data_IF_280152455897
#
_entry.id   IF_280152455897
#
_cell.length_a   1.000
_cell.length_b   1.000
_cell.length_c   1.000
_cell.angle_alpha   90.00
_cell.angle_beta   90.00
_cell.angle_gamma   90.00
#
_symmetry.space_group_name_H-M   'P 1'
#
loop_
_entity.id
_entity.type
_entity.pdbx_description
1 polymer ?
#
# COMPACT_ATOMS: atom_id res chain seq x y z
N UNK A 1 5.15 -18.44 5.73
CA UNK A 1 6.86 -19.47 6.11
C UNK A 1 6.06 -20.46 6.91
N UNK A 2 5.50 -20.45 8.62
CA UNK A 2 5.73 -21.24 9.16
C UNK A 2 4.51 -22.40 9.00
N UNK A 3 3.39 -21.74 7.92
CA UNK A 3 2.58 -23.41 7.97
C UNK A 3 3.01 -24.18 6.47
N UNK A 4 3.80 -23.31 6.03
CA UNK A 4 4.49 -24.26 4.40
C UNK A 4 5.30 -25.30 4.79
N UNK A 5 6.60 -24.57 6.22
CA UNK A 5 7.13 -25.13 6.54
C UNK A 5 6.65 -26.34 7.72
N UNK A 6 5.72 -26.11 8.52
CA UNK A 6 4.65 -27.51 8.69
C UNK A 6 4.21 -28.16 8.07
N UNK A 7 3.43 -27.95 6.81
CA UNK A 7 2.77 -28.94 6.40
C UNK A 7 4.45 -29.73 5.21
N UNK A 8 5.69 -29.16 4.80
CA UNK A 8 6.68 -29.87 4.86
C UNK A 8 7.73 -30.88 5.36
N UNK A 9 7.57 -30.55 6.37
CA UNK A 9 7.91 -31.45 7.82
C UNK A 9 6.90 -32.31 7.80
N UNK A 10 5.36 -32.32 8.12
CA UNK A 10 4.56 -33.07 7.98
C UNK A 10 4.64 -34.05 6.86
N UNK A 11 4.56 -34.02 5.45
CA UNK A 11 4.46 -34.87 4.71
C UNK A 11 5.82 -35.48 4.29
N UNK A 12 7.13 -34.71 4.88
CA UNK A 12 8.49 -35.25 5.16
C UNK A 12 8.17 -36.54 6.26
N UNK A 13 7.73 -36.52 7.17
CA UNK A 13 7.02 -37.64 8.38
C UNK A 13 6.45 -38.79 7.83
N UNK A 14 5.58 -38.31 6.76
CA UNK A 14 4.73 -39.54 5.83
C UNK A 14 5.93 -40.16 5.12
N UNK A 15 6.36 -39.67 4.38
CA UNK A 15 7.50 -40.51 3.35
C UNK A 15 8.47 -41.28 4.35
N UNK A 16 8.43 -41.01 5.48
CA UNK A 16 9.61 -41.82 6.35
C UNK A 16 8.71 -43.32 6.89
N UNK A 17 7.27 -43.16 7.20
CA UNK A 17 6.64 -44.54 7.04
C UNK A 17 6.64 -45.18 5.58
N UNK A 18 6.97 -44.78 4.44
CA UNK A 18 6.93 -45.50 3.36
C UNK A 18 8.13 -46.23 2.79
N UNK A 19 9.33 -45.86 3.76
CA UNK A 19 10.82 -46.39 3.74
C UNK A 19 10.83 -47.97 3.73
N UNK A 20 11.49 -48.74 2.97
CA UNK A 20 11.21 -50.39 3.12
C UNK A 20 11.84 -50.78 4.29
N UNK A 21 12.69 -50.22 5.37
CA UNK A 21 13.67 -50.54 6.66
C UNK A 21 12.21 -50.89 7.39
N UNK A 22 10.91 -49.66 7.46
CA UNK A 22 10.19 -49.86 8.57
C UNK A 22 8.56 -50.30 8.00
N UNK A 23 8.78 -51.31 6.47
CA UNK A 23 8.04 -51.77 6.09
C UNK A 23 7.57 -53.39 7.25
N UNK A 24 8.38 -53.77 7.98
CA UNK A 24 8.13 -55.01 8.87
C UNK A 24 7.41 -54.52 9.78
N UNK A 25 7.37 -52.81 10.68
CA UNK A 25 6.71 -52.74 11.93
C UNK A 25 5.50 -52.28 11.03
N UNK A 26 4.99 -51.54 10.14
CA UNK A 26 3.89 -51.34 9.22
C UNK A 26 3.21 -52.70 8.96
N UNK A 27 3.83 -53.87 8.90
CA UNK A 27 2.67 -54.80 8.54
C UNK A 27 2.38 -55.59 10.30
N UNK A 28 3.72 -55.39 11.32
CA UNK A 28 2.99 -56.07 12.48
C UNK A 28 1.71 -54.93 12.95
N UNK A 29 1.98 -54.03 12.94
CA UNK A 29 1.20 -52.41 13.51
C UNK A 29 -0.01 -51.75 12.52
N UNK A 30 -0.60 -52.94 11.62
CA UNK A 30 -1.52 -52.30 10.51
C UNK A 30 -2.83 -51.15 10.79
N UNK A 31 -3.22 -51.81 12.05
CA UNK A 31 -4.27 -50.50 12.34
C UNK A 31 -3.49 -49.85 12.95
N UNK A 32 -2.47 -49.34 13.63
CA UNK A 32 -1.77 -48.27 14.06
C UNK A 32 -1.36 -47.45 13.09
N UNK A 33 -0.74 -48.17 11.73
CA UNK A 33 -0.61 -47.22 11.26
C UNK A 33 -1.16 -46.88 10.02
N UNK A 34 -2.73 -47.97 10.24
CA UNK A 34 -3.45 -46.70 9.19
C UNK A 34 -4.39 -45.71 9.89
N UNK A 35 -4.32 -46.09 11.21
CA UNK A 35 -4.25 -44.95 12.00
C UNK A 35 -3.86 -43.27 12.19
N UNK A 36 -2.64 -43.56 12.22
CA UNK A 36 -1.34 -42.76 12.18
C UNK A 36 -1.67 -41.93 10.46
N UNK A 37 -1.68 -42.99 9.34
CA UNK A 37 -1.65 -42.20 8.26
C UNK A 37 -3.32 -41.32 8.18
N UNK A 38 -4.26 -42.07 8.10
CA UNK A 38 -6.17 -41.07 8.54
C UNK A 38 -5.51 -39.92 9.42
N UNK A 39 -4.97 -39.43 10.47
CA UNK A 39 -4.50 -38.48 10.72
C UNK A 39 -3.65 -37.89 10.38
N UNK A 40 -2.65 -38.07 10.00
CA UNK A 40 -1.38 -36.96 9.09
C UNK A 40 -2.49 -36.35 7.77
N UNK A 41 -3.08 -37.02 6.98
CA UNK A 41 -3.89 -36.65 6.08
C UNK A 41 -5.09 -35.63 6.40
N UNK A 42 -5.60 -36.32 7.08
CA UNK A 42 -6.34 -35.33 7.79
C UNK A 42 -6.07 -33.85 8.62
N UNK A 43 -4.44 -34.12 9.24
CA UNK A 43 -4.07 -32.78 9.35
C UNK A 43 -3.41 -31.72 8.15
N UNK A 44 -2.80 -32.44 7.31
CA UNK A 44 -2.27 -31.61 6.21
C UNK A 44 -3.77 -31.20 5.16
N UNK A 45 -5.05 -32.07 5.45
CA UNK A 45 -6.28 -31.34 4.29
C UNK A 45 -6.89 -29.79 5.21
N UNK A 46 -6.72 -29.87 6.92
CA UNK A 46 -6.95 -28.92 7.49
C UNK A 46 -5.76 -27.87 7.16
N UNK A 47 -4.68 -27.76 7.33
CA UNK A 47 -3.43 -27.13 7.18
C UNK A 47 -3.65 -26.43 5.90
N UNK A 48 -4.05 -27.04 4.78
CA UNK A 48 -3.87 -26.93 3.35
C UNK A 48 -5.48 -25.89 3.28
N UNK A 49 -6.67 -26.14 4.14
CA UNK A 49 -8.08 -25.83 4.05
C UNK A 49 -7.45 -24.13 4.37
N UNK A 50 -6.80 -24.04 5.18
CA UNK A 50 -6.49 -22.69 6.50
C UNK A 50 -5.72 -21.73 5.57
N UNK A 51 -4.54 -22.15 4.86
CA UNK A 51 -3.12 -21.78 4.32
C UNK A 51 -4.39 -21.02 3.03
N UNK A 52 -5.06 -22.37 2.15
CA UNK A 52 -6.08 -21.73 0.92
C UNK A 52 -7.15 -20.55 1.34
N UNK A 53 -7.62 -20.46 2.77
CA UNK A 53 -8.72 -19.53 3.02
C UNK A 53 -8.17 -18.07 3.49
N UNK A 54 -6.51 -18.06 3.70
CA UNK A 54 -6.01 -17.06 4.49
C UNK A 54 -5.10 -16.25 2.67
N UNK A 55 -5.19 -17.00 2.22
CA UNK A 55 -4.74 -16.89 0.75
C UNK A 55 -5.41 -15.79 0.16
N UNK A 56 -7.00 -16.41 0.41
CA UNK A 56 -8.29 -15.84 -0.14
C UNK A 56 -8.25 -14.33 0.16
N UNK A 57 -8.02 -14.36 1.54
CA UNK A 57 -8.66 -13.12 2.05
C UNK A 57 -7.49 -12.05 2.27
N UNK A 58 -6.05 -12.57 2.29
CA UNK A 58 -5.43 -11.71 1.56
C UNK A 58 -5.11 -11.33 0.33
N UNK A 59 -5.77 -11.68 -0.38
CA UNK A 59 -5.81 -11.44 -1.95
C UNK A 59 -7.41 -10.53 -2.03
N UNK A 60 -8.17 -11.28 -0.92
CA UNK A 60 -9.21 -9.95 -1.08
C UNK A 60 -9.25 -8.58 -0.58
N UNK A 61 -8.44 -8.06 0.77
CA UNK A 61 -7.74 -7.59 1.08
C UNK A 61 -6.83 -6.61 -0.20
N UNK A 62 -6.18 -7.25 -0.51
CA UNK A 62 -5.17 -6.43 -1.89
C UNK A 62 -5.96 -6.28 -2.50
N UNK A 63 -7.38 -6.62 -3.30
CA UNK A 63 -7.93 -6.04 -4.28
C UNK A 63 -8.75 -4.89 -3.57
N UNK A 64 -9.28 -5.00 -2.26
CA UNK A 64 -9.79 -4.00 -1.53
C UNK A 64 -8.95 -2.47 -1.51
N UNK A 65 -7.77 -2.47 -1.11
CA UNK A 65 -6.79 -1.78 -1.03
C UNK A 65 -6.59 -1.01 -2.54
N UNK A 66 -6.73 -1.52 -3.44
CA UNK A 66 -5.97 -0.93 -4.56
C UNK A 66 -7.75 -0.42 -5.32
N UNK A 67 -8.48 -0.61 -5.00
CA UNK A 67 -9.85 0.37 -5.01
C UNK A 67 -9.70 1.31 -4.04
N UNK A 68 -9.00 1.44 -2.69
CA UNK A 68 -9.17 2.90 -2.16
C UNK A 68 -8.08 3.54 -2.76
N UNK A 69 -7.03 2.93 -3.18
CA UNK A 69 -5.85 3.49 -4.02
C UNK A 69 -6.03 4.49 -5.12
N UNK A 70 -7.04 3.77 -5.85
CA UNK A 70 -7.95 4.05 -7.07
C UNK A 70 -8.58 5.37 -6.48
N UNK A 71 -9.50 5.15 -5.79
CA UNK A 71 -10.55 6.43 -5.24
C UNK A 71 -9.45 8.07 -4.79
N UNK A 72 -8.59 7.14 -4.08
CA UNK A 72 -7.51 8.21 -3.18
C UNK A 72 -7.10 9.14 -4.44
N UNK A 73 -5.99 8.33 -5.99
CA UNK A 73 -5.69 9.02 -6.58
C UNK A 73 -6.54 10.18 -7.42
N UNK A 74 -7.59 9.44 -7.51
CA UNK A 74 -9.05 10.38 -8.34
C UNK A 74 -8.86 11.54 -7.52
N UNK A 75 -9.47 11.57 -6.09
CA UNK A 75 -9.45 12.49 -5.64
C UNK A 75 -8.44 13.76 -5.60
N UNK A 76 -7.03 12.95 -5.24
CA UNK A 76 -6.16 13.77 -4.96
C UNK A 76 -5.58 14.95 -6.48
N UNK A 77 -6.32 13.96 -7.28
CA UNK A 77 -5.73 14.51 -8.89
C UNK A 77 -6.91 15.59 -9.59
N UNK A 78 -8.13 16.00 -8.69
CA UNK A 78 -8.95 16.37 -8.84
C UNK A 78 -8.76 17.85 -8.05
N UNK A 79 -7.73 17.48 -6.69
CA UNK A 79 -7.48 18.42 -5.99
C UNK A 79 -6.34 18.76 -6.21
N UNK A 80 -5.53 18.79 -6.75
CA UNK A 80 -4.08 19.01 -7.93
C UNK A 80 -4.81 20.18 -9.05
N UNK A 81 -5.69 19.60 -10.01
CA UNK A 81 -6.05 19.87 -11.23
C UNK A 81 -6.56 21.48 -10.68
N UNK A 82 -7.78 21.42 -9.72
CA UNK A 82 -8.44 22.45 -9.09
C UNK A 82 -6.92 23.55 -9.03
N UNK A 83 -6.13 23.09 -7.65
CA UNK A 83 -5.20 24.02 -7.48
C UNK A 83 -4.55 24.45 -8.13
N UNK A 84 -3.96 23.85 -9.22
CA UNK A 84 -3.21 24.10 -10.11
C UNK A 84 -3.81 25.39 -11.63
N UNK A 85 -5.48 25.21 -11.35
CA UNK A 85 -5.82 26.21 -11.79
C UNK A 85 -6.10 27.43 -11.23
N UNK A 86 -6.36 27.19 -9.52
CA UNK A 86 -6.54 28.82 -9.05
C UNK A 86 -4.78 29.41 -8.94
N UNK A 87 -3.73 28.61 -8.96
CA UNK A 87 -2.53 29.13 -9.23
C UNK A 87 -2.54 29.88 -10.67
N UNK A 88 -2.85 29.02 -12.05
CA UNK A 88 -2.73 29.53 -13.17
C UNK A 88 -3.40 31.33 -12.44
N UNK A 89 -4.74 30.84 -12.71
CA UNK A 89 -5.56 31.99 -12.51
C UNK A 89 -4.59 33.19 -11.73
N UNK A 90 -3.85 33.13 -10.67
CA UNK A 90 -3.41 33.96 -9.95
C UNK A 90 -2.48 34.43 -10.45
N UNK A 91 -1.47 33.45 -11.35
CA UNK A 91 -0.30 34.25 -11.80
C UNK A 91 -0.86 34.59 -13.01
N UNK A 92 -1.57 34.47 -13.92
CA UNK A 92 -2.11 35.52 -15.09
C UNK A 92 -2.61 36.77 -14.69
N UNK A 93 -3.15 36.60 -13.56
CA UNK A 93 -4.19 38.15 -13.15
C UNK A 93 -3.11 38.79 -12.57
N UNK A 94 -2.09 38.62 -11.86
CA UNK A 94 -0.80 39.32 -11.34
C UNK A 94 -0.11 39.71 -12.78
N UNK A 95 0.04 39.17 -13.80
CA UNK A 95 0.42 39.54 -15.22
C UNK A 95 -0.08 40.77 -15.68
N UNK A 96 -1.23 40.97 -14.98
CA UNK A 96 -2.04 42.49 -15.15
C UNK A 96 -2.00 43.67 -14.52
N UNK A 97 -1.22 43.96 -13.99
CA UNK A 97 -1.07 45.00 -13.10
C UNK A 97 -2.42 45.82 -12.03
N UNK A 98 -3.49 45.31 -11.78
CA UNK A 98 -4.03 46.15 -11.21
C UNK A 98 -5.01 45.22 -9.92
N UNK A 99 -4.85 44.05 -9.62
CA UNK A 99 -5.16 43.32 -8.41
C UNK A 99 -4.18 43.50 -7.11
N UNK A 100 -4.69 44.34 -6.76
CA UNK A 100 -3.50 44.72 -4.95
C UNK A 100 -3.82 43.87 -4.09
N UNK A 101 -4.10 42.61 -4.38
CA UNK A 101 -4.25 41.29 -3.54
C UNK A 101 -3.17 40.71 -2.86
N UNK A 102 -2.50 40.82 -1.43
CA UNK A 102 -1.49 39.93 -1.27
C UNK A 102 -2.11 38.89 -1.47
N UNK A 103 -0.82 37.90 -2.06
CA UNK A 103 -1.03 36.52 -2.20
C UNK A 103 -1.65 35.92 -1.65
N UNK A 104 -1.63 36.20 0.35
CA UNK A 104 -2.09 35.62 1.29
C UNK A 104 -3.24 35.84 1.74
N UNK A 105 -3.53 37.01 1.02
CA UNK A 105 -5.36 37.60 0.68
C UNK A 105 -5.96 36.58 0.06
N UNK A 106 -5.20 36.45 -1.33
CA UNK A 106 -5.96 35.50 -2.53
C UNK A 106 -6.20 34.44 -2.27
N UNK A 107 -5.28 33.49 -1.72
CA UNK A 107 -5.56 32.06 -1.15
C UNK A 107 -6.31 31.83 0.47
N UNK A 108 -6.42 32.93 0.43
CA UNK A 108 -7.47 32.91 1.92
C UNK A 108 -8.79 32.84 1.24
N UNK A 109 -9.22 33.93 0.40
CA UNK A 109 -10.27 33.91 -0.10
C UNK A 109 -10.88 32.58 -1.22
N UNK A 110 -9.08 32.05 -1.64
CA UNK A 110 -9.67 30.96 -2.46
C UNK A 110 -8.60 30.03 -1.95
N UNK A 111 -9.05 29.23 -0.55
CA UNK A 111 -8.34 28.24 -0.47
C UNK A 111 -8.02 26.95 -0.90
N UNK A 112 -6.65 26.46 -1.54
CA UNK A 112 -6.26 25.31 -1.91
C UNK A 112 -7.08 24.07 -1.27
N UNK A 113 -8.02 23.25 -2.29
CA UNK A 113 -8.82 21.91 -1.81
C UNK A 113 -7.77 20.47 -1.55
N UNK A 114 -8.19 20.83 -0.05
CA UNK A 114 -7.34 19.50 0.99
C UNK A 114 -7.69 18.37 0.59
N UNK A 115 -7.29 17.21 0.08
CA UNK A 115 -7.86 15.88 -0.02
C UNK A 115 -7.66 15.30 0.97
N UNK A 116 -9.09 15.37 2.28
CA UNK A 116 -10.08 15.22 3.29
C UNK A 116 -9.91 13.57 3.47
N UNK A 117 -10.22 13.13 2.04
CA UNK A 117 -10.20 11.78 1.70
C UNK A 117 -9.30 10.51 2.26
N UNK A 118 -8.17 11.28 2.06
CA UNK A 118 -7.18 10.61 2.06
C UNK A 118 -6.18 10.13 4.11
N UNK A 119 -6.75 11.41 4.90
CA UNK A 119 -6.46 11.31 5.99
C UNK A 119 -7.66 10.31 6.73
N UNK A 120 -8.56 10.63 5.87
CA UNK A 120 -9.68 9.07 6.51
C UNK A 120 -9.25 7.81 6.05
N UNK A 121 -8.82 7.48 5.16
CA UNK A 121 -7.87 6.38 4.74
C UNK A 121 -7.25 6.26 5.94
N UNK A 122 -6.17 7.20 6.02
CA UNK A 122 -4.70 7.10 6.71
C UNK A 122 -4.89 6.61 8.20
N UNK A 123 -6.63 6.47 8.42
CA UNK A 123 -6.71 6.10 9.62
C UNK A 123 -7.37 4.59 9.67
N UNK A 124 -7.88 4.05 8.59
CA UNK A 124 -8.57 2.79 8.05
C UNK A 124 -7.38 1.68 8.18
N UNK A 125 -7.54 0.68 9.44
CA UNK A 125 -7.10 -0.37 9.66
C UNK A 125 -6.36 -1.47 8.12
N UNK A 126 -7.38 -1.54 7.21
CA UNK A 126 -7.07 -2.40 6.07
C UNK A 126 -5.94 -1.47 5.15
N UNK A 127 -6.00 0.08 5.00
CA UNK A 127 -5.13 0.74 4.55
C UNK A 127 -4.18 0.61 5.03
N UNK A 128 -3.74 1.26 6.22
CA UNK A 128 -2.37 1.17 6.99
C UNK A 128 -1.62 -0.57 7.15
N UNK A 129 -2.28 -1.23 7.55
CA UNK A 129 -1.97 -2.73 7.42
C UNK A 129 -1.18 -3.39 6.14
N UNK A 130 -1.86 -3.00 4.92
CA UNK A 130 -1.57 -3.61 3.76
C UNK A 130 -1.02 -2.76 2.37
N UNK A 131 -0.75 -1.60 3.07
CA UNK A 131 0.05 -0.48 2.12
C UNK A 131 1.83 -0.77 2.45
N UNK A 132 2.57 -0.46 2.20
CA UNK A 132 4.11 -0.49 1.83
C UNK A 132 4.66 0.15 3.44
N UNK A 133 5.56 -0.07 3.82
CA UNK A 133 6.17 1.16 5.04
C UNK A 133 6.65 2.33 4.34
N UNK A 134 7.29 2.54 3.17
CA UNK A 134 7.59 3.39 3.00
C UNK A 134 6.71 4.34 2.14
N UNK A 135 5.80 3.71 1.51
CA UNK A 135 4.22 4.59 0.77
C UNK A 135 3.93 5.49 2.22
N UNK A 136 3.68 4.84 3.24
CA UNK A 136 2.83 4.93 4.27
C UNK A 136 3.47 6.14 4.84
N UNK A 137 5.01 5.93 5.66
CA UNK A 137 5.72 7.08 5.76
C UNK A 137 5.73 8.47 4.93
N UNK A 138 5.79 7.99 3.60
CA UNK A 138 5.47 9.48 2.41
C UNK A 138 4.49 9.80 2.65
N UNK A 139 3.46 9.48 2.52
CA UNK A 139 2.06 9.87 2.41
C UNK A 139 2.09 10.49 3.59
N UNK A 140 2.29 10.13 4.93
CA UNK A 140 1.96 10.64 6.46
C UNK A 140 2.63 11.98 6.18
N UNK A 141 4.06 12.22 6.06
CA UNK A 141 4.53 13.32 5.91
C UNK A 141 4.18 14.36 5.08
N UNK A 142 3.86 14.21 3.89
CA UNK A 142 2.86 14.92 2.72
C UNK A 142 1.83 15.69 3.34
N UNK A 143 0.97 14.44 3.70
CA UNK A 143 -0.15 15.04 4.29
C UNK A 143 -0.02 15.94 5.10
N UNK A 144 0.68 15.95 6.45
CA UNK A 144 1.48 16.87 7.64
C UNK A 144 1.78 18.07 6.35
N UNK A 145 2.76 18.65 5.36
CA UNK A 145 3.25 19.20 5.05
C UNK A 145 2.22 20.23 4.23
N UNK A 146 1.02 19.58 3.79
CA UNK A 146 0.21 20.25 3.28
C UNK A 146 -0.76 20.73 3.89
N UNK A 147 -1.19 19.97 5.10
CA UNK A 147 -2.26 20.71 6.17
C UNK A 147 -1.43 22.31 6.47
N UNK A 148 -0.28 21.90 6.77
CA UNK A 148 0.77 23.40 7.04
C UNK A 148 0.91 23.98 5.99
N UNK A 149 0.69 24.28 4.81
CA UNK A 149 1.33 24.82 3.63
C UNK A 149 0.18 25.28 2.86
N UNK A 150 -1.48 24.64 3.62
CA UNK A 150 -2.31 25.35 2.88
C UNK A 150 -2.70 26.96 2.36
N UNK A 151 -2.73 27.44 3.57
CA UNK A 151 -2.63 29.25 3.31
C UNK A 151 -1.64 30.15 3.22
N UNK A 152 -0.19 29.61 3.39
CA UNK A 152 0.86 30.56 3.35
C UNK A 152 1.97 29.77 2.75
N UNK A 153 1.97 28.54 1.55
CA UNK A 153 2.99 27.83 0.77
C UNK A 153 2.02 27.37 -0.41
N UNK A 154 1.64 27.95 -1.12
CA UNK A 154 0.90 27.30 -2.26
C UNK A 154 1.47 26.63 -3.18
N UNK A 155 2.99 26.93 -3.36
CA UNK A 155 3.87 25.83 -3.98
C UNK A 155 4.47 24.82 -3.26
N UNK A 156 4.61 24.71 -2.27
CA UNK A 156 4.66 23.36 -1.31
C UNK A 156 3.71 22.58 -1.20
N UNK A 157 2.50 23.13 -1.10
CA UNK A 157 1.32 22.59 -0.90
C UNK A 157 1.39 21.42 -2.51
N UNK A 158 1.32 22.28 -3.94
CA UNK A 158 1.32 21.77 -5.28
C UNK A 158 2.25 20.90 -5.56
N UNK A 159 3.40 21.01 -4.55
CA UNK A 159 4.85 20.18 -4.84
C UNK A 159 4.15 18.65 -3.72
N UNK A 160 4.06 19.24 -2.74
CA UNK A 160 3.45 17.64 -2.09
C UNK A 160 2.43 17.11 -2.11
N UNK A 161 1.31 17.91 -3.02
CA UNK A 161 0.28 16.95 -3.51
C UNK A 161 0.71 16.35 -4.96
N UNK A 162 1.44 16.73 -5.87
CA UNK A 162 1.74 15.96 -6.54
C UNK A 162 2.82 14.81 -6.41
N UNK A 163 3.54 14.91 -5.23
CA UNK A 163 4.01 13.80 -4.83
C UNK A 163 3.39 12.80 -3.97
N UNK A 164 2.26 12.91 -3.19
CA UNK A 164 1.39 12.12 -2.79
C UNK A 164 0.51 11.14 -3.96
N UNK A 165 0.56 11.85 -4.92
CA UNK A 165 -0.13 11.54 -6.22
C UNK A 165 0.69 10.08 -6.84
N UNK A 166 2.34 10.47 -6.73
CA UNK A 166 3.33 10.01 -7.33
C UNK A 166 3.00 8.46 -6.40
N UNK A 167 3.28 9.17 -5.13
CA UNK A 167 3.38 7.48 -4.05
C UNK A 167 1.83 6.56 -4.28
N UNK A 168 0.83 7.00 -4.51
CA UNK A 168 -0.59 6.74 -4.73
C UNK A 168 -0.05 5.85 -5.82
N UNK A 169 0.34 6.33 -7.20
CA UNK A 169 0.52 5.54 -8.41
C UNK A 169 1.63 4.26 -8.47
N UNK A 170 2.49 4.60 -7.75
CA UNK A 170 4.25 3.69 -7.50
C UNK A 170 3.16 2.23 -6.14
N UNK A 171 2.70 2.60 -5.37
CA UNK A 171 2.19 2.08 -4.71
C UNK A 171 1.18 1.02 -5.46
N UNK A 172 -0.07 1.60 -5.79
CA UNK A 172 -1.14 1.14 -6.73
C UNK A 172 -0.35 0.10 -7.50
N UNK A 173 0.76 0.43 -8.46
CA UNK A 173 1.68 -0.62 -9.38
C UNK A 173 2.14 -1.70 -8.11
N UNK A 174 2.90 -1.79 -7.28
CA UNK A 174 2.89 -2.72 -6.30
C UNK A 174 2.11 -3.04 -6.44
N UNK A 175 0.79 -3.48 -5.52
CA UNK A 175 -0.01 -4.19 -5.21
C UNK A 175 -0.63 -4.82 -6.29
N UNK A 176 -0.51 -4.15 -7.26
CA UNK A 176 -1.06 -4.77 -8.38
C UNK A 176 0.27 -6.11 -9.52
N UNK A 177 1.29 -5.81 -8.33
CA UNK A 177 2.23 -7.09 -8.79
C UNK A 177 3.44 -6.51 -10.43
N UNK A 178 2.76 -5.17 -10.66
CA UNK A 178 3.65 -4.17 -11.59
C UNK A 178 5.01 -3.74 -11.50
N UNK A 179 5.21 -3.66 -10.14
CA UNK A 179 6.72 -3.68 -9.81
C UNK A 179 6.60 -4.38 -8.30
N UNK A 180 8.24 -4.51 -7.87
CA UNK A 180 8.85 -5.27 -6.74
C UNK A 180 9.21 -3.88 -5.13
N UNK A 181 9.11 -4.48 -4.36
CA UNK A 181 9.34 -3.89 -3.33
C UNK A 181 10.40 -2.93 -3.45
N UNK A 182 11.38 -3.48 -3.64
CA UNK A 182 12.49 -2.76 -3.74
C UNK A 182 12.79 -1.37 -4.95
N UNK A 183 11.93 -1.66 -6.14
CA UNK A 183 12.02 -0.89 -6.98
C UNK A 183 10.65 0.22 -6.65
N UNK A 184 10.04 0.28 -5.78
CA UNK A 184 9.11 1.64 -5.25
C UNK A 184 9.68 2.08 -4.34
N UNK A 185 10.38 1.27 -3.26
CA UNK A 185 11.43 2.04 -2.36
C UNK A 185 12.35 3.14 -3.14
N UNK A 186 13.10 2.79 -4.17
CA UNK A 186 14.09 3.27 -4.97
C UNK A 186 13.56 4.35 -5.79
N UNK A 187 12.02 4.34 -6.07
CA UNK A 187 10.97 4.76 -6.67
C UNK A 187 10.77 6.21 -6.02
N UNK A 188 10.58 6.14 -4.61
CA UNK A 188 10.29 6.90 -3.98
C UNK A 188 11.43 8.08 -3.56
N UNK A 189 12.00 7.23 -2.82
CA UNK A 189 13.36 7.96 -2.84
C UNK A 189 14.18 8.56 -3.79
N UNK A 190 14.27 8.55 -5.07
CA UNK A 190 14.98 9.64 -6.16
C UNK A 190 13.65 10.39 -6.49
N UNK A 191 12.27 10.35 -6.09
CA UNK A 191 11.76 11.50 -6.56
C UNK A 191 11.60 12.39 -5.35
N UNK A 192 11.55 11.90 -3.99
CA UNK A 192 11.86 12.88 -2.99
C UNK A 192 13.02 13.50 -3.18
N UNK A 193 14.52 13.01 -3.26
CA UNK A 193 15.67 13.86 -3.39
C UNK A 193 15.49 14.85 -4.73
N UNK A 194 14.82 14.75 -6.37
CA UNK A 194 14.22 15.78 -6.89
C UNK A 194 13.64 17.13 -5.96
N UNK A 195 12.12 16.38 -5.14
CA UNK A 195 11.64 17.71 -5.06
C UNK A 195 12.59 18.54 -3.74
N UNK A 196 13.45 17.93 -3.15
CA UNK A 196 14.42 18.90 -2.32
C UNK A 196 15.10 19.34 -3.49
N UNK A 197 15.88 18.93 -4.15
CA UNK A 197 16.10 19.83 -5.38
C UNK A 197 16.00 21.12 -5.86
N UNK A 198 14.59 20.86 -6.39
CA UNK A 198 13.72 21.65 -7.10
C UNK A 198 13.35 22.72 -6.25
N UNK A 199 12.88 22.45 -4.84
CA UNK A 199 12.75 23.55 -3.54
C UNK A 199 13.86 24.13 -3.04
N UNK A 200 15.46 24.32 -3.22
CA UNK A 200 16.44 25.00 -3.12
C UNK A 200 16.39 25.78 -4.38
#
# INVERSE_FOLDING_TARGET
>A
MAYLITTAILIACCMVFFIPSMRQFTKENELVSNFALTMVATLIGVLLAIAISNYDEDEKERRDLIKLLHAAKAVATESLEYSQAVMAFYQSNEAGSETKYSKQQFFKDNPLPYPEYLDALMSQQLFIKNLSQESLTELSESLILMKRANTHRPHLFLSSLSFVLYVLEQEQRYQKGEISLHELEKALREREAQLEEEGN
#
